data_IF_238400998569
#
_entry.id   IF_238400998569
#
_cell.length_a   1.000
_cell.length_b   1.000
_cell.length_c   1.000
_cell.angle_alpha   90.00
_cell.angle_beta   90.00
_cell.angle_gamma   90.00
#
_symmetry.space_group_name_H-M   'P 1'
#
loop_
_entity.id
_entity.type
_entity.pdbx_description
1 polymer ?
#
# COMPACT_ATOMS: atom_id res chain seq x y z
N UNK A 1 -7.39 -2.02 13.52
CA UNK A 1 -6.78 -0.99 11.52
C UNK A 1 -8.01 -0.60 10.91
N UNK A 2 -8.71 0.46 10.81
CA UNK A 2 -10.07 0.70 10.29
C UNK A 2 -9.73 0.77 8.82
N UNK A 3 -10.43 0.03 7.91
CA UNK A 3 -10.28 -0.24 6.61
C UNK A 3 -10.04 1.01 5.68
N UNK A 4 -9.80 1.36 4.74
CA UNK A 4 -9.60 2.37 3.52
C UNK A 4 -10.65 2.52 3.41
N UNK A 5 -10.79 3.80 3.42
CA UNK A 5 -12.54 4.21 3.01
C UNK A 5 -12.23 5.19 1.58
N UNK A 6 -12.33 4.78 0.46
CA UNK A 6 -12.15 5.32 -0.78
C UNK A 6 -13.56 6.27 -0.79
N UNK A 7 -13.42 7.33 -1.22
CA UNK A 7 -14.26 8.50 -1.38
C UNK A 7 -14.80 8.80 -2.58
N UNK A 8 -15.43 8.36 -3.30
CA UNK A 8 -15.85 8.55 -4.93
C UNK A 8 -15.86 10.14 -5.55
N UNK A 9 -16.15 11.29 -4.66
CA UNK A 9 -16.39 12.46 -4.52
C UNK A 9 -14.71 12.76 -5.04
N UNK A 10 -13.78 12.06 -4.80
CA UNK A 10 -12.31 12.62 -4.54
C UNK A 10 -11.99 12.41 -6.21
N UNK A 11 -11.82 12.80 -7.24
CA UNK A 11 -11.48 12.30 -8.46
C UNK A 11 -9.78 12.26 -8.46
N UNK A 12 -9.43 10.99 -9.32
CA UNK A 12 -7.90 11.08 -10.00
C UNK A 12 -7.04 10.35 -8.72
N UNK A 13 -6.84 10.82 -8.02
CA UNK A 13 -6.26 10.45 -6.97
C UNK A 13 -6.39 9.51 -5.69
N UNK A 14 -7.12 8.57 -6.29
CA UNK A 14 -7.59 7.77 -5.60
C UNK A 14 -6.37 6.14 -4.93
N UNK A 15 -5.62 6.50 -6.03
CA UNK A 15 -4.25 5.18 -5.76
C UNK A 15 -3.07 6.10 -4.91
N UNK A 16 -3.28 7.93 -5.64
CA UNK A 16 -1.94 8.35 -3.95
C UNK A 16 -3.06 8.02 -2.37
N UNK A 17 -4.03 8.51 -2.33
CA UNK A 17 -4.47 8.03 -1.31
C UNK A 17 -4.36 6.85 -0.72
N UNK A 18 -4.56 6.06 -1.50
CA UNK A 18 -4.46 4.70 -0.88
C UNK A 18 -2.82 4.24 -0.52
N UNK A 19 -1.92 4.37 -1.00
CA UNK A 19 -0.50 4.63 -0.81
C UNK A 19 -0.08 4.85 0.59
N UNK A 20 -0.91 6.60 0.52
CA UNK A 20 -0.43 7.46 2.00
C UNK A 20 -0.84 6.36 2.86
N UNK A 21 -2.46 5.83 2.56
CA UNK A 21 -2.97 5.26 3.99
C UNK A 21 -1.79 3.65 4.12
N UNK A 22 -1.56 3.39 3.32
CA UNK A 22 -0.64 2.13 3.52
C UNK A 22 0.89 2.33 3.73
N UNK A 23 1.70 3.85 3.93
CA UNK A 23 2.54 4.06 4.38
C UNK A 23 2.60 4.93 5.60
N UNK A 24 1.03 4.78 6.33
CA UNK A 24 1.12 5.00 7.30
C UNK A 24 1.24 3.82 8.24
N UNK A 25 0.35 2.70 7.60
CA UNK A 25 0.78 1.55 8.33
C UNK A 25 1.68 0.88 8.58
N UNK A 26 2.42 1.23 7.98
CA UNK A 26 3.75 1.06 7.77
C UNK A 26 5.08 1.71 8.96
N UNK A 27 4.33 2.80 8.69
CA UNK A 27 5.51 4.16 9.35
C UNK A 27 4.59 4.05 11.00
N UNK A 28 3.55 3.32 11.27
CA UNK A 28 3.00 3.51 12.27
C UNK A 28 3.28 2.01 13.16
N UNK A 29 4.22 1.29 12.13
CA UNK A 29 4.57 -0.23 12.84
C UNK A 29 3.62 -1.40 12.77
N UNK A 30 2.40 -0.94 12.21
CA UNK A 30 1.49 -2.42 11.94
C UNK A 30 1.27 -2.96 11.04
N UNK A 31 2.28 -2.48 9.90
CA UNK A 31 3.04 -3.39 8.83
C UNK A 31 4.42 -3.15 9.32
N UNK A 32 5.48 -4.28 9.97
CA UNK A 32 6.68 -3.76 10.69
C UNK A 32 7.74 -4.25 9.14
N UNK A 33 8.50 -3.42 9.10
CA UNK A 33 10.00 -3.66 7.86
C UNK A 33 10.22 -5.48 8.22
N UNK A 34 10.26 -5.85 6.88
CA UNK A 34 10.75 -7.09 6.95
C UNK A 34 9.25 -7.65 6.31
N UNK A 35 7.76 -7.40 6.74
CA UNK A 35 6.63 -7.90 7.14
C UNK A 35 5.88 -8.03 5.55
N UNK A 36 5.62 -9.14 5.19
CA UNK A 36 4.57 -9.42 3.98
C UNK A 36 3.41 -8.84 3.80
N UNK A 37 3.50 -7.79 2.81
CA UNK A 37 1.84 -7.34 2.47
C UNK A 37 0.76 -8.38 1.86
N UNK A 38 -0.31 -7.91 2.35
CA UNK A 38 -1.30 -9.18 1.23
C UNK A 38 -0.70 -8.83 -0.14
N UNK A 39 -1.20 -9.66 -0.59
CA UNK A 39 -1.54 -10.07 -2.16
C UNK A 39 -2.54 -8.55 -2.80
N UNK A 40 -2.42 -8.09 -4.05
CA UNK A 40 -2.77 -7.04 -4.78
C UNK A 40 -4.34 -7.33 -4.50
N UNK A 41 -4.68 -8.81 -4.98
CA UNK A 41 -6.08 -8.73 -5.23
C UNK A 41 -6.99 -8.83 -3.62
N UNK A 42 -6.13 -9.19 -2.60
CA UNK A 42 -6.79 -8.92 -1.45
C UNK A 42 -7.10 -7.91 -0.81
N UNK A 43 -5.84 -6.88 -1.13
CA UNK A 43 -6.03 -5.53 -0.81
C UNK A 43 -6.93 -4.95 -1.18
N UNK A 44 -7.43 -5.25 -2.51
CA UNK A 44 -8.50 -4.27 -3.46
C UNK A 44 -9.68 -4.95 -2.62
N UNK A 45 -10.00 -6.43 -2.48
CA UNK A 45 -10.94 -6.88 -1.84
C UNK A 45 -11.02 -6.40 -0.42
N UNK A 46 -10.46 -6.43 0.32
CA UNK A 46 -10.12 -5.70 1.83
C UNK A 46 -10.48 -4.43 1.57
N UNK A 47 -10.02 -3.19 0.99
CA UNK A 47 -10.37 -2.19 1.36
C UNK A 47 -11.29 -2.26 0.39
N UNK A 48 -11.96 -2.28 -0.53
CA UNK A 48 -12.93 -1.95 -1.43
C UNK A 48 -12.10 -1.05 -2.61
N UNK A 49 -11.78 -0.84 -3.07
CA UNK A 49 -10.58 -0.67 -4.62
C UNK A 49 -10.50 -1.40 -5.41
N UNK A 50 -10.50 -1.07 -6.49
CA UNK A 50 -10.07 -1.34 -7.68
C UNK A 50 -8.45 -2.07 -8.08
N UNK A 51 -8.74 -2.92 -8.62
CA UNK A 51 -7.62 -3.40 -8.78
C UNK A 51 -6.11 -2.40 -8.97
N UNK A 52 -6.84 -2.03 -10.09
CA UNK A 52 -5.59 -1.27 -10.87
C UNK A 52 -4.99 0.17 -9.96
N UNK A 53 -5.98 0.76 -9.23
CA UNK A 53 -5.92 1.10 -8.27
C UNK A 53 -4.64 1.25 -7.35
N UNK A 54 -5.29 -0.47 -6.46
CA UNK A 54 -3.79 -1.04 -5.98
C UNK A 54 -2.52 -1.06 -6.80
N UNK A 55 -2.43 -1.90 -7.87
CA UNK A 55 -1.19 -1.61 -8.55
C UNK A 55 -0.69 -0.32 -8.63
N UNK A 56 -1.64 1.23 -8.78
CA UNK A 56 -0.65 1.93 -9.08
C UNK A 56 -0.04 2.55 -7.71
N UNK A 57 -0.59 2.09 -6.54
CA UNK A 57 -0.61 2.21 -5.08
C UNK A 57 0.69 1.33 -4.46
N UNK A 58 0.98 0.57 -5.35
CA UNK A 58 2.05 -0.49 -5.32
C UNK A 58 3.19 0.17 -5.55
N UNK A 59 3.19 0.79 -6.99
CA UNK A 59 4.21 1.30 -7.98
C UNK A 59 5.17 2.63 -6.92
N UNK A 60 3.97 3.16 -6.51
CA UNK A 60 4.13 4.37 -5.52
C UNK A 60 4.68 4.07 -4.05
N UNK A 61 4.50 3.20 -3.49
CA UNK A 61 5.20 2.43 -2.59
C UNK A 61 6.42 1.91 -2.93
N UNK A 62 6.67 1.54 -3.84
CA UNK A 62 7.93 1.15 -4.22
C UNK A 62 9.13 2.02 -4.56
N UNK A 63 8.20 3.14 -5.44
CA UNK A 63 9.02 4.61 -5.90
C UNK A 63 9.61 4.90 -4.16
N UNK A 64 8.75 5.11 -3.13
CA UNK A 64 9.20 5.67 -2.24
C UNK A 64 10.26 4.62 -1.32
N UNK A 65 10.42 3.70 -1.43
CA UNK A 65 11.15 2.56 -1.06
C UNK A 65 11.12 2.35 -0.01
N UNK A 66 9.58 1.94 0.41
CA UNK A 66 8.85 1.27 1.34
C UNK A 66 8.64 -0.20 1.12
N UNK A 67 8.73 -0.42 0.05
CA UNK A 67 8.52 -1.95 -0.45
C UNK A 67 8.91 -2.50 -1.58
N UNK A 68 9.34 -3.82 -1.16
CA UNK A 68 10.05 -3.94 -2.80
C UNK A 68 9.16 -5.36 -2.85
N UNK A 69 8.99 -6.17 -3.77
CA UNK A 69 8.37 -6.88 -4.86
C UNK A 69 9.33 -7.90 -5.36
N UNK A 70 9.05 -9.20 -4.88
CA UNK A 70 10.15 -10.12 -5.49
C UNK A 70 8.75 -11.38 -6.14
N UNK A 71 9.25 -11.97 -7.67
CA UNK A 71 8.62 -12.89 -8.19
C UNK A 71 8.35 -13.93 -7.31
N UNK A 72 7.23 -14.04 -7.50
CA UNK A 72 6.72 -15.80 -6.93
C UNK A 72 6.78 -15.61 -5.11
N UNK A 73 7.21 -14.27 -4.82
CA UNK A 73 7.67 -14.49 -2.79
C UNK A 73 6.52 -13.19 -2.53
N UNK A 74 6.47 -12.25 -3.27
CA UNK A 74 5.15 -11.30 -3.05
C UNK A 74 6.25 -9.98 -2.44
N UNK A 75 5.57 -8.97 -2.26
CA UNK A 75 5.99 -7.70 -1.89
C UNK A 75 6.09 -7.45 -0.22
N UNK A 76 7.24 -6.85 -0.03
CA UNK A 76 7.44 -6.78 1.70
C UNK A 76 8.11 -5.56 1.93
N UNK A 77 7.88 -5.24 3.17
CA UNK A 77 8.42 -3.84 3.84
C UNK A 77 9.44 -3.47 4.38
N UNK A 78 10.14 -2.82 2.97
CA UNK A 78 12.11 -2.31 3.09
C UNK A 78 12.49 -1.24 4.04
N UNK A 79 11.54 -0.43 4.07
CA UNK A 79 11.50 0.54 5.27
C UNK A 79 10.18 1.48 5.51
N UNK A 80 10.36 2.38 6.36
CA UNK A 80 9.27 3.40 6.79
C UNK A 80 8.66 4.80 6.39
N UNK A 81 9.64 4.82 5.32
CA UNK A 81 9.77 6.45 5.22
C UNK A 81 10.09 8.03 5.45
N UNK A 82 10.16 7.11 6.91
CA UNK A 82 10.39 8.37 7.83
C UNK A 82 11.74 8.60 8.04
N UNK A 83 12.44 7.71 7.77
CA UNK A 83 14.16 7.27 7.84
C UNK A 83 15.18 7.73 6.62
N UNK A 84 14.50 8.26 5.83
CA UNK A 84 14.97 8.92 4.66
C UNK A 84 15.99 9.99 4.98
#
# INVERSE_FOLDING_TARGET
VPAFDPDPDLPGYSYVRFADFLAGEIASGRIPVGGKLPGEIELARTHKVALGTVRRAMVVLRERGLVATYPSKGSFVTGRGAES
#
